data_IF_111325023521
#
_entry.id   IF_111325023521
#
_cell.length_a   1.000
_cell.length_b   1.000
_cell.length_c   1.000
_cell.angle_alpha   90.00
_cell.angle_beta   90.00
_cell.angle_gamma   90.00
#
_symmetry.space_group_name_H-M   'P 1'
#
loop_
_entity.id
_entity.type
_entity.pdbx_description
1 polymer ?
#
# COMPACT_ATOMS: atom_id res chain seq x y z
N UNK A 1 21.96 0.77 -28.01
CA UNK A 1 21.48 2.02 -27.10
C UNK A 1 20.70 1.67 -26.01
N UNK A 2 21.29 0.32 -24.82
CA UNK A 2 20.31 0.22 -23.94
C UNK A 2 19.75 1.48 -23.00
N UNK A 3 18.68 2.08 -22.55
CA UNK A 3 17.96 3.01 -21.83
C UNK A 3 17.80 1.31 -20.96
N UNK A 4 18.98 2.16 -19.75
CA UNK A 4 18.19 1.37 -18.48
C UNK A 4 17.44 2.25 -18.06
N UNK A 5 16.37 1.64 -18.17
CA UNK A 5 15.27 2.27 -17.34
C UNK A 5 15.55 2.44 -15.65
N UNK A 6 15.90 3.29 -15.25
CA UNK A 6 15.74 3.79 -13.74
C UNK A 6 15.08 2.58 -12.87
N UNK A 7 15.81 1.39 -12.65
CA UNK A 7 15.12 0.27 -11.81
C UNK A 7 14.55 0.84 -10.21
N UNK A 8 13.47 0.73 -9.89
CA UNK A 8 12.65 0.66 -8.95
C UNK A 8 13.61 -0.07 -7.89
N UNK A 9 14.02 0.62 -6.53
CA UNK A 9 15.13 -0.12 -5.79
C UNK A 9 14.21 0.05 -4.27
N UNK A 10 14.84 -0.76 -3.32
CA UNK A 10 14.13 -0.47 -1.92
C UNK A 10 15.17 -0.16 -0.93
N UNK A 11 15.00 0.47 0.16
CA UNK A 11 15.52 0.97 1.23
C UNK A 11 14.74 0.83 2.17
N UNK A 12 15.82 0.16 3.60
CA UNK A 12 15.27 0.82 5.16
C UNK A 12 15.55 2.01 5.27
N UNK A 13 14.31 2.93 5.42
CA UNK A 13 14.62 4.10 6.16
C UNK A 13 14.36 4.29 7.36
N UNK A 14 15.48 5.13 8.12
CA UNK A 14 15.44 5.25 9.39
C UNK A 14 14.29 5.79 10.02
N UNK A 15 13.35 6.82 9.18
CA UNK A 15 12.00 7.37 9.82
C UNK A 15 11.24 6.27 9.86
N UNK A 16 11.01 5.45 8.91
CA UNK A 16 10.04 4.54 8.88
C UNK A 16 10.20 3.28 10.18
N UNK A 17 11.26 3.08 10.38
CA UNK A 17 11.97 1.90 11.71
C UNK A 17 11.25 2.83 13.12
N UNK A 18 11.98 4.37 12.97
CA UNK A 18 11.50 4.62 13.99
C UNK A 18 9.91 4.89 14.64
N UNK A 19 9.35 5.32 13.29
CA UNK A 19 7.39 5.45 13.45
C UNK A 19 7.12 4.28 14.21
N UNK A 20 7.48 2.99 12.96
CA UNK A 20 7.08 1.80 13.57
C UNK A 20 7.02 1.34 14.80
N UNK A 21 8.33 2.18 15.36
CA UNK A 21 8.75 1.52 16.56
C UNK A 21 8.01 1.97 17.66
N UNK A 22 7.75 3.38 17.52
CA UNK A 22 7.39 4.19 18.43
C UNK A 22 5.68 3.79 18.71
N UNK A 23 4.75 3.24 17.06
CA UNK A 23 3.85 2.84 17.58
C UNK A 23 3.35 1.67 17.98
N UNK A 24 4.70 0.76 17.84
CA UNK A 24 5.12 -0.66 18.62
C UNK A 24 4.79 -0.26 20.09
N UNK A 25 5.57 0.68 20.77
CA UNK A 25 5.69 0.67 21.95
C UNK A 25 4.43 1.16 22.61
N UNK A 26 3.64 1.67 21.67
CA UNK A 26 2.27 2.60 21.69
C UNK A 26 0.95 1.45 22.16
N UNK A 27 0.91 -0.02 21.51
CA UNK A 27 0.26 -0.45 21.94
C UNK A 27 -0.41 -0.86 20.29
N UNK A 28 0.35 -0.52 19.35
CA UNK A 28 -0.53 -0.20 18.31
C UNK A 28 -0.70 -2.09 17.55
N UNK A 29 -1.98 -2.52 17.22
CA UNK A 29 -2.04 -3.70 16.80
C UNK A 29 -1.18 -4.19 15.56
N UNK A 30 -1.36 -3.35 14.51
CA UNK A 30 -0.64 -3.77 13.43
C UNK A 30 0.88 -3.77 13.14
N UNK A 31 1.48 -2.94 14.51
CA UNK A 31 2.82 -3.00 14.85
C UNK A 31 3.33 -4.06 16.03
N UNK A 32 2.59 -4.86 16.57
CA UNK A 32 2.37 -5.82 17.87
C UNK A 32 2.59 -6.92 17.19
N UNK A 33 3.58 -7.05 16.48
CA UNK A 33 4.27 -8.52 15.90
C UNK A 33 5.23 -9.13 16.47
N UNK A 34 5.98 -10.36 16.10
CA UNK A 34 6.71 -10.84 16.13
C UNK A 34 7.71 -11.49 14.96
N UNK A 35 7.41 -10.84 13.79
CA UNK A 35 7.69 -11.53 12.50
C UNK A 35 9.05 -11.69 12.48
N UNK A 36 9.93 -11.05 13.18
CA UNK A 36 11.67 -11.19 12.68
C UNK A 36 11.68 -11.11 14.67
N UNK A 37 11.56 -12.55 15.58
CA UNK A 37 12.04 -12.90 16.87
C UNK A 37 12.82 -11.80 17.29
N UNK A 38 14.46 -12.17 17.34
CA UNK A 38 15.57 -11.44 17.42
C UNK A 38 15.42 -9.94 17.25
N UNK A 39 14.83 -9.24 16.49
CA UNK A 39 14.45 -7.64 16.09
C UNK A 39 13.72 -7.14 16.97
N UNK A 40 12.70 -7.94 17.30
CA UNK A 40 11.99 -7.30 18.05
C UNK A 40 11.52 -7.28 19.38
N UNK A 41 12.66 -8.22 19.54
CA UNK A 41 13.03 -8.62 20.59
C UNK A 41 14.55 -7.33 21.32
N UNK A 42 15.04 -7.30 20.46
CA UNK A 42 16.30 -6.08 20.85
C UNK A 42 15.16 -4.47 20.68
N UNK A 43 14.19 -4.32 19.88
CA UNK A 43 13.40 -3.37 20.41
C UNK A 43 12.75 -3.24 21.31
N UNK A 44 12.17 -4.39 22.00
CA UNK A 44 11.30 -4.24 23.44
C UNK A 44 12.40 -4.40 24.37
N UNK A 45 13.55 -4.88 24.48
CA UNK A 45 14.44 -4.81 25.59
C UNK A 45 15.36 -3.10 25.49
N UNK A 46 15.59 -2.76 24.16
CA UNK A 46 16.33 -1.48 23.91
C UNK A 46 15.19 -0.62 24.38
N UNK A 47 13.82 -0.21 24.32
CA UNK A 47 12.96 0.86 24.62
C UNK A 47 12.85 0.68 25.55
N UNK A 48 12.42 -0.34 26.24
CA UNK A 48 11.65 -0.67 27.05
C UNK A 48 11.42 0.21 28.60
N UNK A 49 12.78 1.25 29.10
CA UNK A 49 12.09 2.21 29.50
C UNK A 49 11.84 3.69 29.05
N UNK A 50 11.33 3.39 27.76
CA UNK A 50 10.91 4.58 27.58
C UNK A 50 9.62 4.44 26.92
N UNK A 51 8.88 3.72 27.94
CA UNK A 51 7.09 3.29 27.21
C UNK A 51 6.18 4.00 27.74
N UNK A 52 7.06 5.17 28.79
CA UNK A 52 6.34 6.48 29.57
C UNK A 52 6.59 7.49 28.68
N UNK A 53 7.68 7.69 27.30
CA UNK A 53 7.53 8.85 26.86
C UNK A 53 6.78 9.66 26.33
N UNK A 54 6.53 10.47 26.49
CA UNK A 54 5.30 11.60 25.87
C UNK A 54 4.46 11.24 24.50
N UNK A 55 5.76 10.96 23.45
CA UNK A 55 5.32 10.71 22.29
C UNK A 55 4.33 8.90 22.31
N UNK A 56 4.56 8.02 23.73
CA UNK A 56 4.18 7.05 23.67
C UNK A 56 2.40 7.37 23.93
N UNK A 57 2.12 7.95 24.93
CA UNK A 57 0.88 8.46 25.51
C UNK A 57 0.30 9.26 23.92
N UNK A 58 0.87 10.25 23.52
CA UNK A 58 0.80 11.05 22.33
C UNK A 58 -0.07 10.02 21.36
N UNK A 59 0.93 9.11 20.99
CA UNK A 59 0.30 7.99 19.76
C UNK A 59 -0.92 7.61 20.48
N UNK A 60 -0.88 6.95 21.81
CA UNK A 60 -2.58 6.28 21.95
C UNK A 60 -3.63 6.81 21.83
N UNK A 61 -3.54 8.60 21.86
CA UNK A 61 -4.68 9.50 22.35
C UNK A 61 -4.65 9.71 20.99
N UNK A 62 -3.92 10.02 19.54
CA UNK A 62 -4.12 10.34 18.33
C UNK A 62 -4.98 9.25 17.43
N UNK A 63 -4.58 7.58 18.13
CA UNK A 63 -4.98 6.47 17.39
C UNK A 63 -6.48 6.47 17.95
N UNK A 64 -6.89 6.67 19.71
CA UNK A 64 -8.15 6.67 20.22
C UNK A 64 -9.31 7.67 19.39
N UNK A 65 -8.51 9.24 19.04
CA UNK A 65 -9.34 10.30 18.82
C UNK A 65 -9.51 10.04 17.17
N UNK A 66 -8.20 10.20 16.59
CA UNK A 66 -8.44 10.53 15.32
C UNK A 66 -8.20 9.03 14.27
N UNK A 67 -8.58 7.90 15.28
CA UNK A 67 -8.24 6.76 14.32
C UNK A 67 -6.69 6.59 13.50
N UNK A 68 -5.90 7.29 13.38
CA UNK A 68 -4.88 7.40 13.39
C UNK A 68 -3.87 5.61 13.37
N UNK A 69 -4.07 4.77 12.22
CA UNK A 69 -3.50 3.22 12.59
C UNK A 69 -3.61 3.00 11.23
N UNK A 70 -2.69 1.88 10.64
CA UNK A 70 -2.64 0.97 9.15
C UNK A 70 -2.21 1.86 8.46
N UNK A 71 -2.40 2.71 7.42
CA UNK A 71 -1.85 3.15 5.88
C UNK A 71 -2.02 4.90 6.41
N UNK A 72 -2.39 5.11 7.03
CA UNK A 72 -2.35 6.85 8.14
C UNK A 72 -0.94 7.14 8.23
N UNK A 73 -0.41 5.79 9.25
CA UNK A 73 0.79 5.73 9.88
C UNK A 73 2.29 6.18 8.46
N UNK A 74 1.82 5.36 7.46
CA UNK A 74 3.49 5.40 6.90
C UNK A 74 2.75 6.47 5.59
N UNK A 75 1.68 6.89 5.24
CA UNK A 75 1.68 8.20 5.15
C UNK A 75 1.76 9.64 5.56
N UNK A 76 1.73 10.06 6.69
CA UNK A 76 2.97 10.87 7.58
C UNK A 76 4.24 10.41 7.43
N UNK A 77 4.36 9.47 7.96
CA UNK A 77 5.62 9.28 7.81
C UNK A 77 6.82 9.20 6.50
N UNK A 78 5.77 9.63 5.42
CA UNK A 78 6.26 9.90 3.91
C UNK A 78 6.88 11.37 4.17
N UNK A 79 6.25 12.18 4.77
CA UNK A 79 6.43 13.30 5.12
C UNK A 79 7.28 13.85 5.67
N UNK A 80 8.15 12.93 6.65
CA UNK A 80 8.90 12.78 7.64
C UNK A 80 10.52 12.61 7.18
N UNK A 81 11.55 13.82 7.09
CA UNK A 81 12.85 13.04 7.11
C UNK A 81 13.73 13.15 8.41
N UNK A 82 14.57 12.87 8.47
CA UNK A 82 15.74 12.59 9.74
C UNK A 82 16.91 13.13 8.67
N UNK A 83 17.62 14.46 8.80
CA UNK A 83 18.66 15.11 8.54
C UNK A 83 19.35 15.78 9.71
N UNK A 84 20.51 15.53 10.12
CA UNK A 84 21.95 15.91 10.46
C UNK A 84 21.46 15.34 12.22
N UNK A 85 21.22 14.48 12.16
CA UNK A 85 20.23 13.83 13.24
C UNK A 85 19.54 14.73 14.32
N UNK A 86 18.51 15.50 13.56
CA UNK A 86 17.24 15.73 13.71
C UNK A 86 15.54 14.90 12.91
N UNK A 87 14.96 14.63 13.52
CA UNK A 87 13.26 14.60 12.74
C UNK A 87 12.80 15.66 12.75
N UNK A 88 12.70 15.99 11.67
CA UNK A 88 12.10 16.85 10.60
C UNK A 88 10.75 16.54 9.57
N UNK A 89 9.97 17.76 9.26
CA UNK A 89 9.00 17.71 8.33
C UNK A 89 9.86 17.71 7.29
N UNK A 90 9.72 16.62 6.15
CA UNK A 90 10.72 17.09 4.36
C UNK A 90 10.17 18.64 4.33
N UNK A 91 11.11 19.37 3.87
CA UNK A 91 11.30 20.58 3.30
C UNK A 91 10.21 20.77 2.09
N UNK A 92 9.86 19.74 1.51
CA UNK A 92 9.47 19.48 0.62
C UNK A 92 7.51 19.22 0.55
N UNK A 93 7.71 18.86 1.85
CA UNK A 93 6.20 18.54 2.60
C UNK A 93 5.58 19.68 3.39
N UNK A 94 4.17 19.97 2.84
CA UNK A 94 3.47 21.41 3.55
C UNK A 94 2.66 20.47 4.32
N UNK A 95 2.57 20.67 5.43
CA UNK A 95 2.08 20.28 6.43
C UNK A 95 0.53 20.61 6.59
N UNK A 96 0.42 21.64 6.21
CA UNK A 96 -0.91 22.31 6.23
C UNK A 96 -1.76 21.49 5.46
N UNK A 97 -1.45 20.79 4.37
CA UNK A 97 -2.18 20.20 3.41
C UNK A 97 -2.27 18.19 3.91
N UNK A 98 -1.88 18.17 4.87
CA UNK A 98 -1.33 16.46 5.73
C UNK A 98 -2.69 16.14 5.52
N UNK A 99 -3.99 16.81 5.93
CA UNK A 99 -4.90 15.69 5.50
C UNK A 99 -5.74 15.26 4.08
N UNK A 100 -5.03 16.01 3.23
CA UNK A 100 -5.25 15.98 1.78
C UNK A 100 -4.45 14.17 1.53
N UNK A 101 -3.39 14.02 2.11
CA UNK A 101 -2.79 12.83 2.08
C UNK A 101 -3.32 11.48 2.91
N UNK A 102 -3.88 12.10 4.02
CA UNK A 102 -4.68 11.37 4.66
C UNK A 102 -5.50 11.74 5.61
N UNK A 103 -7.05 12.15 5.90
CA UNK A 103 -7.80 12.73 6.20
C UNK A 103 -8.15 12.47 7.86
N UNK A 104 -7.41 11.24 8.38
CA UNK A 104 -7.30 11.08 9.68
C UNK A 104 -6.53 11.84 10.62
N UNK A 105 -5.58 12.78 9.13
CA UNK A 105 -4.23 13.69 10.06
C UNK A 105 -4.62 15.05 9.67
N UNK A 106 -4.37 16.38 11.19
CA UNK A 106 -4.39 17.70 11.22
C UNK A 106 -3.04 17.84 11.63
N UNK A 107 -3.47 18.93 10.63
CA UNK A 107 -1.77 19.81 10.54
C UNK A 107 -1.59 20.15 12.20
N UNK A 108 -2.09 20.28 13.18
CA UNK A 108 -1.70 20.21 14.20
C UNK A 108 -1.24 19.17 14.92
N UNK A 109 -2.07 17.54 14.66
CA UNK A 109 -1.66 16.32 15.20
C UNK A 109 -0.43 16.23 14.69
N UNK A 110 0.13 16.43 13.52
CA UNK A 110 0.90 16.22 12.84
C UNK A 110 2.83 16.63 13.16
N UNK A 111 2.01 17.77 13.27
CA UNK A 111 3.01 18.81 13.64
C UNK A 111 3.79 18.55 15.11
N UNK A 112 2.80 18.12 16.20
CA UNK A 112 3.05 17.77 17.54
C UNK A 112 3.29 15.91 17.44
N UNK A 113 3.07 15.58 16.65
CA UNK A 113 3.76 14.38 16.53
C UNK A 113 4.85 14.26 15.74
N UNK A 114 5.44 14.68 15.21
CA UNK A 114 6.99 15.19 14.60
C UNK A 114 8.06 15.43 15.11
N UNK A 115 7.28 16.76 16.17
CA UNK A 115 8.34 17.59 17.27
C UNK A 115 8.49 16.15 18.11
N UNK A 116 7.48 15.49 18.79
CA UNK A 116 7.35 14.62 19.90
C UNK A 116 8.67 13.08 19.45
N UNK A 117 7.94 12.72 18.01
CA UNK A 117 9.30 11.73 17.44
C UNK A 117 10.76 12.85 17.45
N UNK A 118 10.80 13.30 17.24
CA UNK A 118 12.29 14.00 17.14
C UNK A 118 13.10 13.85 18.85
N UNK A 119 11.81 14.56 19.65
CA UNK A 119 12.45 14.23 20.97
C UNK A 119 12.75 12.94 21.32
N UNK A 120 11.71 11.90 21.07
CA UNK A 120 12.29 10.52 21.64
C UNK A 120 13.25 10.02 20.95
N UNK A 121 13.41 10.30 19.78
CA UNK A 121 14.65 9.57 18.73
C UNK A 121 16.04 10.33 19.06
N UNK A 122 16.08 11.38 19.64
CA UNK A 122 16.99 11.98 20.62
C UNK A 122 17.28 11.78 21.79
N UNK A 123 16.40 11.65 22.97
CA UNK A 123 16.42 10.25 24.05
C UNK A 123 16.88 8.96 23.86
N UNK A 124 16.34 8.40 23.18
CA UNK A 124 16.80 6.97 23.00
C UNK A 124 17.91 6.74 22.08
N UNK A 125 18.44 7.97 22.19
CA UNK A 125 19.80 7.40 20.49
C UNK A 125 19.26 6.89 20.08
N UNK A 126 18.43 7.11 19.16
CA UNK A 126 17.97 5.97 18.12
C UNK A 126 18.69 5.61 16.78
N UNK A 127 19.71 6.39 17.00
CA UNK A 127 20.56 6.40 15.38
C UNK A 127 21.39 5.10 15.88
N UNK A 128 21.83 4.74 17.31
CA UNK A 128 22.53 3.60 17.60
C UNK A 128 21.73 2.60 17.49
N UNK A 129 20.50 2.58 17.67
CA UNK A 129 19.92 1.29 17.85
C UNK A 129 19.36 1.01 15.87
N UNK A 130 19.14 1.58 14.81
CA UNK A 130 19.24 1.46 13.83
C UNK A 130 20.58 1.60 12.86
N UNK A 131 21.77 1.65 13.69
CA UNK A 131 23.32 1.74 13.31
C UNK A 131 23.49 -0.02 13.70
N UNK A 132 22.99 -0.55 15.16
CA UNK A 132 23.31 -1.74 15.43
C UNK A 132 23.07 -2.68 14.48
N UNK A 133 21.50 -2.30 13.87
CA UNK A 133 20.83 -3.56 12.95
C UNK A 133 21.33 -3.02 11.55
N UNK A 134 21.95 -2.36 10.95
CA UNK A 134 22.30 -2.03 9.95
C UNK A 134 22.45 -3.38 8.91
N UNK A 135 23.13 -4.73 9.23
CA UNK A 135 23.06 -5.63 8.67
C UNK A 135 21.72 -6.20 8.52
N UNK A 136 20.65 -6.41 9.59
CA UNK A 136 19.73 -7.00 9.17
C UNK A 136 18.52 -6.36 7.94
N UNK A 137 18.54 -4.68 8.25
CA UNK A 137 18.52 -4.23 7.10
C UNK A 137 18.84 -4.01 5.56
N UNK A 138 20.07 -4.37 5.40
CA UNK A 138 20.88 -4.72 4.22
C UNK A 138 20.43 -6.35 3.59
N UNK A 139 20.37 -7.23 4.75
CA UNK A 139 19.76 -8.59 3.91
C UNK A 139 18.45 -7.98 3.73
N UNK A 140 17.23 -7.37 4.28
CA UNK A 140 16.06 -6.91 3.97
C UNK A 140 15.90 -6.31 2.58
N UNK A 141 16.85 -5.31 1.83
CA UNK A 141 16.94 -4.12 1.18
C UNK A 141 17.57 -5.72 -0.30
N UNK A 142 18.56 -6.06 0.19
CA UNK A 142 18.95 -7.17 -0.91
C UNK A 142 18.03 -8.06 -1.51
N UNK A 143 17.07 -8.56 -0.73
CA UNK A 143 16.24 -9.82 -0.05
C UNK A 143 14.98 -9.43 -1.53
N UNK A 144 14.47 -7.90 -1.32
CA UNK A 144 13.63 -7.08 -1.64
C UNK A 144 13.80 -6.62 -3.20
N UNK A 145 14.83 -6.18 -3.39
CA UNK A 145 15.77 -6.05 -4.55
C UNK A 145 16.03 -7.11 -5.67
N UNK A 146 16.09 -8.54 -5.12
CA UNK A 146 15.56 -9.56 -6.46
C UNK A 146 14.13 -9.78 -6.85
N UNK A 147 13.06 -9.42 -6.07
CA UNK A 147 11.53 -9.15 -6.13
C UNK A 147 11.55 -7.93 -7.47
N UNK A 148 11.87 -7.38 -6.87
CA UNK A 148 11.68 -5.85 -8.10
C UNK A 148 12.33 -5.47 -9.12
N UNK A 149 13.26 -6.84 -8.99
CA UNK A 149 14.36 -7.01 -10.28
C UNK A 149 12.74 -7.19 -11.57
N UNK A 150 11.71 -8.17 -10.97
CA UNK A 150 10.60 -8.90 -11.95
C UNK A 150 9.90 -7.78 -12.42
N UNK A 151 9.44 -6.45 -11.51
CA UNK A 151 8.90 -5.50 -12.27
C UNK A 151 8.71 -5.06 -13.26
N UNK A 152 7.91 -5.17 -14.39
CA UNK A 152 7.87 -4.36 -15.75
C UNK A 152 7.27 -2.96 -15.38
N UNK A 153 8.39 -1.72 -15.10
CA UNK A 153 8.01 -0.81 -15.08
C UNK A 153 7.36 -0.26 -16.63
N UNK A 154 7.62 -0.48 -17.51
CA UNK A 154 7.50 -0.09 -19.10
C UNK A 154 5.72 -0.50 -19.06
N UNK A 155 4.79 -1.55 -18.41
CA UNK A 155 3.64 -2.15 -18.48
C UNK A 155 2.84 -1.32 -17.79
N UNK A 156 3.10 -0.25 -16.85
CA UNK A 156 2.93 1.05 -16.57
C UNK A 156 2.73 1.99 -17.05
N UNK A 157 4.06 2.39 -17.72
CA UNK A 157 4.03 3.20 -18.99
C UNK A 157 3.45 3.32 -19.86
N UNK A 158 3.06 1.96 -20.12
CA UNK A 158 2.30 1.68 -21.06
C UNK A 158 0.32 1.93 -21.27
N UNK A 159 0.34 1.75 -19.65
CA UNK A 159 -0.95 1.72 -18.83
C UNK A 159 -1.47 3.14 -18.61
N UNK A 160 -0.39 4.13 -18.32
CA UNK A 160 -1.14 5.39 -17.33
C UNK A 160 -0.17 6.39 -18.27
N UNK A 161 0.62 6.21 -19.27
CA UNK A 161 1.23 7.34 -19.37
C UNK A 161 2.97 7.58 -18.58
N UNK A 162 2.57 6.86 -17.32
CA UNK A 162 4.24 7.08 -16.51
C UNK A 162 4.69 6.06 -15.62
N UNK A 163 5.49 5.63 -15.54
CA UNK A 163 5.78 4.51 -15.08
C UNK A 163 6.52 4.73 -13.08
N UNK A 164 6.58 3.62 -12.61
CA UNK A 164 7.05 3.63 -11.07
C UNK A 164 8.47 4.14 -10.69
N UNK A 165 9.37 4.67 -11.69
CA UNK A 165 10.60 5.08 -11.34
C UNK A 165 10.59 5.57 -10.41
N UNK A 166 9.48 6.55 -10.12
CA UNK A 166 9.86 7.66 -8.81
C UNK A 166 9.91 7.16 -7.51
N UNK A 167 9.12 6.25 -7.61
CA UNK A 167 8.48 5.44 -6.41
C UNK A 167 9.31 4.91 -5.50
N UNK A 168 9.22 5.49 -3.96
CA UNK A 168 9.93 5.31 -2.63
C UNK A 168 9.25 3.63 -2.52
N UNK A 169 10.47 3.01 -2.86
CA UNK A 169 9.97 1.43 -1.70
C UNK A 169 10.86 1.15 -0.40
N UNK A 170 9.86 1.55 0.54
CA UNK A 170 10.40 0.66 1.86
C UNK A 170 10.15 -0.22 2.17
N UNK A 171 11.68 -0.76 2.66
CA UNK A 171 11.34 -2.57 3.34
C UNK A 171 11.47 -2.00 4.94
N UNK A 172 10.76 -2.38 5.40
CA UNK A 172 10.03 -2.00 6.96
C UNK A 172 10.21 -3.25 8.05
N UNK A 173 10.99 -3.44 8.50
CA UNK A 173 11.17 -4.44 9.66
C UNK A 173 10.43 -4.69 10.89
N UNK A 174 9.92 -3.69 11.02
CA UNK A 174 8.77 -3.55 12.05
C UNK A 174 7.38 -3.69 11.79
N UNK A 175 7.51 -3.47 10.56
CA UNK A 175 6.30 -3.23 10.39
C UNK A 175 5.36 -4.33 10.41
N UNK A 176 5.97 -6.10 10.38
CA UNK A 176 5.64 -6.86 10.36
C UNK A 176 4.56 -7.47 9.00
N UNK A 177 3.75 -8.30 8.61
CA UNK A 177 3.42 -8.61 7.44
C UNK A 177 2.80 -7.44 6.74
N UNK A 178 2.73 -6.01 6.83
CA UNK A 178 1.62 -5.33 6.70
C UNK A 178 2.42 -4.67 5.47
N UNK A 179 1.48 -4.12 4.10
CA UNK A 179 2.13 -3.46 3.22
C UNK A 179 1.12 -2.07 2.75
N UNK A 180 1.56 -1.37 2.68
CA UNK A 180 0.77 -0.15 2.46
C UNK A 180 1.36 1.25 1.50
N UNK A 181 0.65 0.97 0.35
CA UNK A 181 0.56 2.35 -0.19
C UNK A 181 0.88 3.77 0.27
N UNK A 182 1.65 4.86 0.25
CA UNK A 182 1.27 5.78 0.93
C UNK A 182 1.74 6.99 -0.32
N UNK A 183 1.24 8.60 -0.36
CA UNK A 183 1.49 9.39 -1.02
C UNK A 183 1.86 10.87 -0.26
N UNK A 184 3.35 11.50 -0.49
CA UNK A 184 3.96 12.71 -0.23
C UNK A 184 3.45 13.76 -0.91
N UNK A 185 2.89 14.88 0.06
CA UNK A 185 2.15 16.11 -1.21
C UNK A 185 3.66 17.07 -0.61
N UNK A 186 4.46 16.65 -2.05
CA UNK A 186 5.59 17.43 -2.52
C UNK A 186 5.67 17.89 -3.15
N UNK A 187 6.69 18.96 -3.76
CA UNK A 187 6.67 19.21 -5.21
C UNK A 187 7.45 18.77 -6.06
N UNK A 188 6.80 17.57 -6.55
CA UNK A 188 6.93 16.30 -6.92
C UNK A 188 6.54 15.40 -7.09
N UNK A 189 5.31 15.10 -6.25
CA UNK A 189 4.47 14.02 -5.99
C UNK A 189 5.53 12.94 -5.26
N UNK A 190 5.64 12.45 -4.43
CA UNK A 190 6.27 11.80 -4.00
C UNK A 190 5.52 10.39 -3.57
N UNK A 191 5.38 9.61 -4.43
CA UNK A 191 5.15 7.93 -3.91
C UNK A 191 5.34 7.13 -3.13
N UNK A 192 4.84 6.51 -2.60
CA UNK A 192 5.83 5.57 -1.87
C UNK A 192 4.92 4.10 -1.67
N UNK A 193 5.23 2.86 -1.38
CA UNK A 193 4.99 2.00 -0.69
C UNK A 193 5.55 0.98 0.02
N UNK A 194 5.27 0.82 1.32
CA UNK A 194 5.70 0.17 2.61
C UNK A 194 5.59 -1.08 2.37
N UNK A 195 6.59 -1.88 2.64
CA UNK A 195 6.49 -3.37 2.20
C UNK A 195 7.37 -4.10 3.74
N UNK A 196 6.33 -4.72 4.25
CA UNK A 196 6.80 -5.79 4.86
C UNK A 196 7.04 -7.22 4.84
N UNK A 197 7.74 -7.76 6.38
CA UNK A 197 9.12 -9.00 5.71
C UNK A 197 8.07 -10.40 6.52
N UNK A 198 9.13 -11.34 6.33
CA UNK A 198 8.62 -12.37 7.12
C UNK A 198 9.67 -12.92 7.37
N UNK A 199 9.88 -13.56 7.93
CA UNK A 199 11.35 -14.26 8.55
C UNK A 199 11.81 -15.88 7.68
N UNK A 200 13.13 -16.15 7.58
CA UNK A 200 13.79 -17.09 7.46
C UNK A 200 13.55 -18.42 8.83
N UNK A 201 14.26 -19.35 8.47
CA UNK A 201 14.68 -20.51 9.60
C UNK A 201 15.98 -19.56 10.22
N UNK A 202 16.89 -18.82 9.62
CA UNK A 202 17.59 -18.17 10.55
C UNK A 202 17.41 -17.01 10.95
N UNK A 203 15.81 -16.70 11.27
CA UNK A 203 15.81 -15.47 11.83
C UNK A 203 15.78 -14.06 10.97
N UNK A 204 16.39 -14.03 9.62
CA UNK A 204 16.81 -12.89 8.94
C UNK A 204 15.53 -12.26 7.81
N UNK A 205 15.47 -10.94 7.59
CA UNK A 205 13.96 -11.01 6.55
C UNK A 205 13.90 -11.52 5.57
N UNK A 206 12.87 -11.92 5.23
CA UNK A 206 12.67 -12.90 4.32
C UNK A 206 11.48 -12.31 3.26
N UNK A 207 11.71 -12.86 2.32
CA UNK A 207 9.99 -12.45 1.10
C UNK A 207 9.73 -13.64 0.37
N UNK A 208 8.57 -14.01 0.51
CA UNK A 208 8.16 -14.64 -1.35
C UNK A 208 8.18 -13.98 -2.36
N UNK A 209 8.41 -15.23 -3.10
CA UNK A 209 8.26 -15.34 -4.77
C UNK A 209 6.34 -14.24 -5.04
N UNK A 210 5.76 -14.64 -3.74
CA UNK A 210 4.33 -14.30 -4.18
C UNK A 210 4.20 -12.56 -3.90
N UNK A 211 5.27 -12.32 -3.02
CA UNK A 211 5.04 -10.61 -3.07
C UNK A 211 5.05 -10.06 -4.42
N UNK A 212 5.49 -10.20 -5.26
CA UNK A 212 5.56 -8.96 -6.51
C UNK A 212 3.90 -8.75 -6.88
N UNK A 213 2.57 -9.36 -6.69
CA UNK A 213 1.71 -10.30 -6.46
C UNK A 213 1.31 -8.40 -5.71
N UNK A 214 1.89 -8.37 -4.73
CA UNK A 214 1.19 -7.71 -3.21
C UNK A 214 1.88 -5.81 -4.10
N UNK A 215 3.12 -6.16 -4.55
CA UNK A 215 4.09 -4.83 -5.04
C UNK A 215 3.31 -3.84 -6.28
N UNK A 216 2.75 -5.17 -7.01
CA UNK A 216 1.87 -4.42 -7.99
C UNK A 216 0.89 -3.90 -7.25
N UNK A 217 0.11 -4.23 -6.98
CA UNK A 217 -1.02 -3.74 -6.06
C UNK A 217 -0.44 -2.83 -5.85
N UNK A 218 -0.18 -2.87 -4.17
CA UNK A 218 0.19 -1.27 -3.58
C UNK A 218 0.98 -0.26 -4.65
N UNK A 219 1.60 -0.38 -5.87
CA UNK A 219 1.92 0.66 -6.64
C UNK A 219 0.81 0.80 -7.55
N UNK A 220 0.11 -0.13 -7.98
CA UNK A 220 -0.87 0.64 -8.70
C UNK A 220 -1.97 1.46 -8.05
N UNK A 221 -2.52 1.25 -6.90
CA UNK A 221 -2.91 2.47 -5.80
C UNK A 221 -2.72 3.92 -6.57
N UNK A 222 -1.71 4.12 -6.95
CA UNK A 222 -1.05 5.45 -6.87
C UNK A 222 -1.70 5.90 -8.15
N UNK A 223 -2.27 4.88 -9.47
CA UNK A 223 -2.65 5.32 -10.98
C UNK A 223 -4.30 5.12 -10.50
N UNK A 224 -5.06 4.01 -9.89
CA UNK A 224 -5.94 3.22 -9.90
C UNK A 224 -6.79 4.80 -9.14
N UNK A 225 -6.63 4.95 -8.01
CA UNK A 225 -7.30 5.82 -6.94
C UNK A 225 -7.42 6.99 -7.69
N UNK A 226 -6.52 7.77 -8.14
CA UNK A 226 -6.93 8.62 -8.79
C UNK A 226 -7.81 8.61 -9.26
N UNK A 227 -7.48 8.21 -10.54
CA UNK A 227 -8.50 7.74 -12.09
C UNK A 227 -9.68 7.14 -11.60
N UNK A 228 -10.11 6.32 -10.20
CA UNK A 228 -11.84 6.07 -9.68
C UNK A 228 -12.20 7.40 -9.42
N UNK A 229 -11.05 8.30 -8.59
CA UNK A 229 -11.61 9.29 -7.90
C UNK A 229 -12.43 10.53 -8.86
N UNK A 230 -11.82 10.43 -9.77
CA UNK A 230 -12.52 11.45 -11.05
C UNK A 230 -14.18 11.27 -11.52
N UNK A 231 -13.93 10.05 -11.15
CA UNK A 231 -15.30 9.54 -12.07
C UNK A 231 -16.65 9.06 -10.66
N UNK A 232 -15.87 9.13 -9.42
CA UNK A 232 -16.87 8.48 -8.57
C UNK A 232 -18.03 8.38 -8.48
N UNK A 233 -18.64 9.88 -8.41
CA UNK A 233 -20.40 10.62 -8.84
C UNK A 233 -20.83 9.71 -9.73
N UNK A 234 -20.23 9.27 -10.92
CA UNK A 234 -20.58 8.22 -11.55
C UNK A 234 -21.31 7.00 -11.61
N UNK A 235 -20.49 6.26 -10.36
CA UNK A 235 -20.24 5.47 -10.40
C UNK A 235 -21.03 4.99 -8.83
N UNK A 236 -21.17 5.72 -7.78
CA UNK A 236 -21.05 5.92 -6.73
C UNK A 236 -22.74 4.95 -6.17
N UNK A 237 -23.94 5.36 -7.20
CA UNK A 237 -25.21 4.64 -7.51
C UNK A 237 -25.01 2.71 -7.87
N UNK A 238 -23.58 2.82 -8.43
CA UNK A 238 -24.17 1.32 -8.70
C UNK A 238 -23.10 0.90 -7.82
N UNK A 239 -22.32 1.02 -7.09
CA UNK A 239 -21.62 0.18 -6.10
C UNK A 239 -22.51 0.43 -5.04
N UNK A 240 -23.50 1.24 -4.76
CA UNK A 240 -24.22 1.36 -3.14
C UNK A 240 -25.29 -0.36 -3.87
N UNK A 241 -25.76 -0.26 -4.73
CA UNK A 241 -26.42 -1.69 -5.76
C UNK A 241 -25.11 -3.04 -5.15
N UNK A 242 -24.43 -2.85 -5.79
CA UNK A 242 -23.28 -4.30 -5.90
C UNK A 242 -22.81 -4.58 -4.10
N UNK A 243 -22.24 -3.39 -3.03
CA UNK A 243 -21.71 -3.39 -2.31
C UNK A 243 -22.68 -4.16 -0.70
N UNK A 244 -24.32 -4.08 -1.26
CA UNK A 244 -25.17 -5.15 0.31
C UNK A 244 -24.41 -6.70 -0.18
N UNK A 245 -24.59 -7.02 -1.74
CA UNK A 245 -24.07 -8.52 -1.66
C UNK A 245 -22.92 -9.62 -1.48
N UNK A 246 -22.06 -8.05 -1.27
CA UNK A 246 -20.75 -8.67 -0.80
C UNK A 246 -20.43 -8.28 0.43
N UNK A 247 -20.66 -7.34 0.73
CA UNK A 247 -20.05 -6.64 2.04
C UNK A 247 -19.83 -8.05 3.36
N UNK A 248 -20.43 -8.54 3.86
CA UNK A 248 -19.93 -9.63 4.63
C UNK A 248 -18.23 -9.95 4.38
N UNK A 249 -18.04 -10.48 2.92
CA UNK A 249 -17.17 -10.95 2.40
C UNK A 249 -15.90 -9.91 2.37
N UNK A 250 -16.45 -8.42 2.24
CA UNK A 250 -15.41 -7.42 2.07
C UNK A 250 -15.42 -6.81 3.42
N UNK A 251 -15.93 -7.21 4.29
CA UNK A 251 -15.93 -6.54 5.82
C UNK A 251 -14.74 -7.40 6.86
N UNK A 252 -14.61 -8.96 6.11
CA UNK A 252 -13.21 -9.56 6.26
C UNK A 252 -11.92 -9.10 5.45
N UNK A 253 -12.10 -8.63 4.71
CA UNK A 253 -10.39 -7.72 3.90
C UNK A 253 -10.73 -6.46 4.52
N UNK A 254 -11.27 -6.11 5.58
CA UNK A 254 -11.42 -4.19 5.87
C UNK A 254 -11.54 -3.32 4.68
N UNK A 255 -12.56 -3.87 4.27
CA UNK A 255 -13.11 -3.40 2.60
C UNK A 255 -14.43 -2.88 2.88
N UNK A 256 -14.71 -1.60 4.33
CA UNK A 256 -15.91 -1.61 4.76
C UNK A 256 -16.98 -0.59 4.44
N UNK A 257 -16.59 -0.40 3.32
CA UNK A 257 -17.69 0.82 2.73
C UNK A 257 -17.55 0.13 0.90
N UNK A 258 -18.77 1.16 0.52
CA UNK A 258 -18.59 0.90 -0.96
C UNK A 258 -17.06 1.94 -1.73
N UNK A 259 -17.10 2.73 -1.31
CA UNK A 259 -15.43 3.28 -2.27
C UNK A 259 -14.65 2.40 -1.82
N UNK A 260 -14.24 2.05 -0.60
CA UNK A 260 -12.74 1.04 -0.49
C UNK A 260 -13.40 -0.33 -1.30
N UNK A 261 -14.47 -0.80 -1.38
CA UNK A 261 -14.67 -1.77 -2.12
C UNK A 261 -14.46 -1.56 -3.39
N UNK A 262 -14.71 -0.66 -3.95
CA UNK A 262 -14.56 0.00 -5.78
C UNK A 262 -13.53 0.10 -5.88
N UNK A 263 -12.92 0.78 -5.05
CA UNK A 263 -11.18 1.10 -4.71
C UNK A 263 -10.27 -0.48 -5.18
N UNK A 264 -10.53 -0.92 -4.36
CA UNK A 264 -10.39 -2.44 -4.52
C UNK A 264 -9.90 -3.55 -5.21
N UNK A 265 -11.63 -3.60 -5.90
CA UNK A 265 -12.06 -4.01 -7.08
C UNK A 265 -11.41 -3.84 -8.15
N UNK A 266 -10.97 -2.49 -8.61
CA UNK A 266 -10.53 -1.72 -9.66
C UNK A 266 -8.98 -1.83 -9.78
N UNK A 267 -8.00 -1.83 -8.86
CA UNK A 267 -6.65 -2.01 -7.95
C UNK A 267 -6.52 -3.29 -8.38
N UNK A 268 -7.49 -4.37 -7.82
CA UNK A 268 -7.45 -6.18 -8.17
C UNK A 268 -7.64 -6.14 -9.82
N UNK A 269 -8.46 -5.60 -10.83
CA UNK A 269 -8.46 -5.81 -12.10
C UNK A 269 -7.35 -5.40 -12.99
N UNK A 270 -6.67 -4.62 -12.50
CA UNK A 270 -5.03 -3.97 -13.34
C UNK A 270 -4.60 -5.23 -12.51
N UNK A 271 -4.19 -5.57 -11.45
CA UNK A 271 -3.18 -6.18 -10.73
C UNK A 271 -3.06 -7.42 -11.75
N UNK A 272 -4.51 -7.99 -11.91
CA UNK A 272 -4.45 -8.91 -12.67
C UNK A 272 -4.30 -8.63 -14.16
N UNK A 273 -4.46 -7.89 -15.01
CA UNK A 273 -4.37 -7.14 -16.05
C UNK A 273 -2.71 -7.24 -16.47
N UNK A 274 -1.75 -7.19 -15.08
CA UNK A 274 -0.54 -6.77 -14.90
C UNK A 274 0.21 -8.22 -15.85
N UNK A 275 -0.23 -9.41 -14.80
CA UNK A 275 -0.11 -10.69 -14.64
C UNK A 275 -0.43 -11.28 -15.67
N UNK A 276 -1.41 -11.00 -16.63
CA UNK A 276 -2.16 -11.30 -17.38
C UNK A 276 -0.93 -10.73 -19.10
N UNK A 277 -0.15 -10.08 -18.84
CA UNK A 277 0.60 -8.89 -19.89
C UNK A 277 1.85 -9.38 -20.00
N UNK A 278 2.17 -9.89 -18.23
CA UNK A 278 3.49 -10.22 -17.60
C UNK A 278 3.38 -11.79 -17.32
N UNK A 279 3.01 -12.50 -18.27
CA UNK A 279 2.98 -14.33 -17.72
C UNK A 279 4.80 -14.50 -17.07
N UNK A 280 4.76 -14.65 -15.65
CA UNK A 280 5.86 -15.27 -15.07
C UNK A 280 5.41 -15.83 -14.24
N UNK A 281 6.06 -16.85 -13.63
CA UNK A 281 6.90 -17.29 -12.29
C UNK A 281 5.80 -18.13 -11.56
N UNK A 282 4.52 -18.61 -11.77
CA UNK A 282 3.53 -19.77 -11.54
C UNK A 282 2.00 -18.58 -10.77
N UNK A 283 2.37 -17.54 -11.28
CA UNK A 283 0.94 -16.75 -11.33
C UNK A 283 0.06 -16.29 -12.51
N UNK A 284 -0.63 -17.03 -12.88
CA UNK A 284 -1.66 -16.66 -13.83
C UNK A 284 -3.05 -15.99 -13.84
N UNK A 285 -3.21 -15.22 -14.53
CA UNK A 285 -4.32 -14.36 -14.42
C UNK A 285 -5.67 -15.21 -14.08
N UNK A 286 -5.93 -16.54 -14.26
CA UNK A 286 -6.89 -17.57 -14.08
C UNK A 286 -6.93 -17.50 -12.78
N UNK A 287 -5.70 -17.86 -12.27
CA UNK A 287 -5.68 -18.08 -10.80
C UNK A 287 -6.12 -16.93 -9.99
N UNK A 288 -5.26 -15.80 -10.51
CA UNK A 288 -5.80 -14.64 -9.59
C UNK A 288 -7.19 -14.39 -9.52
N UNK A 289 -7.76 -14.11 -11.08
CA UNK A 289 -9.12 -13.70 -10.88
C UNK A 289 -10.21 -14.85 -9.77
N UNK A 290 -9.99 -16.45 -10.17
CA UNK A 290 -10.38 -16.90 -9.31
C UNK A 290 -10.56 -16.96 -7.86
N UNK A 291 -9.50 -16.55 -7.40
CA UNK A 291 -8.67 -16.09 -5.92
C UNK A 291 -10.06 -14.81 -5.53
N UNK A 292 -9.42 -13.93 -6.07
CA UNK A 292 -10.48 -12.50 -6.09
C UNK A 292 -12.13 -12.44 -6.24
N UNK A 293 -12.73 -13.52 -6.83
CA UNK A 293 -13.96 -13.62 -6.88
C UNK A 293 -14.31 -14.52 -5.57
N UNK A 294 -13.85 -15.53 -4.75
CA UNK A 294 -13.46 -16.17 -3.99
C UNK A 294 -13.50 -15.53 -2.57
N UNK A 295 -12.42 -14.26 -2.88
CA UNK A 295 -12.57 -13.39 -1.80
C UNK A 295 -13.95 -12.41 -1.34
N UNK A 296 -14.60 -12.33 -2.73
CA UNK A 296 -16.33 -11.58 -3.05
C UNK A 296 -16.06 -10.62 -3.92
N UNK A 297 -15.09 -9.87 -4.86
CA UNK A 297 -15.69 -9.62 -6.28
C UNK A 297 -16.42 -10.49 -7.34
N UNK A 298 -16.89 -11.41 -7.13
CA UNK A 298 -17.57 -11.86 -7.47
C UNK A 298 -17.93 -11.97 -9.16
N UNK A 299 -17.96 -10.20 -9.83
CA UNK A 299 -18.03 -10.23 -11.09
C UNK A 299 -16.10 -10.03 -11.60
N UNK A 300 -15.30 -10.22 -11.15
CA UNK A 300 -14.21 -10.42 -11.46
C UNK A 300 -14.00 -10.58 -12.88
N UNK A 301 -14.47 -12.30 -13.07
CA UNK A 301 -14.47 -12.98 -14.16
C UNK A 301 -14.99 -11.74 -15.74
N UNK A 302 -15.60 -11.41 -15.26
CA UNK A 302 -17.00 -10.41 -16.08
C UNK A 302 -16.05 -9.45 -16.25
N UNK A 303 -15.16 -8.42 -15.42
CA UNK A 303 -14.61 -7.29 -15.60
C UNK A 303 -13.40 -7.99 -16.35
N UNK A 304 -12.78 -8.87 -16.07
CA UNK A 304 -11.42 -9.75 -16.99
C UNK A 304 -11.67 -9.33 -18.50
N UNK A 305 -13.38 -10.20 -18.83
CA UNK A 305 -13.58 -10.51 -20.14
C UNK A 305 -14.18 -8.77 -20.91
N UNK A 306 -14.44 -7.90 -19.64
CA UNK A 306 -14.69 -6.79 -20.44
C UNK A 306 -13.32 -5.73 -20.70
N UNK A 307 -12.15 -6.23 -20.29
CA UNK A 307 -10.68 -5.59 -20.27
C UNK A 307 -10.23 -5.79 -21.66
N UNK A 308 -10.87 -7.04 -22.09
CA UNK A 308 -10.17 -7.14 -23.31
C UNK A 308 -10.28 -6.46 -24.62
N UNK A 309 -11.73 -5.64 -24.35
CA UNK A 309 -12.07 -4.79 -25.20
C UNK A 309 -11.09 -3.51 -25.24
N UNK A 310 -10.23 -3.28 -24.51
CA UNK A 310 -9.17 -1.98 -23.65
C UNK A 310 -8.32 -2.53 -24.39
N UNK A 311 -7.43 -3.68 -24.62
CA UNK A 311 -6.78 -4.42 -25.00
C UNK A 311 -6.49 -4.75 -26.50
N UNK A 312 -7.47 -4.80 -27.54
CA UNK A 312 -7.96 -4.90 -28.40
C UNK A 312 -8.08 -3.70 -29.08
N UNK A 313 -8.42 -2.61 -28.61
CA UNK A 313 -8.77 -1.63 -29.32
C UNK A 313 -7.44 -0.03 -28.40
N UNK A 314 -6.51 -0.41 -28.79
CA UNK A 314 -5.47 0.62 -28.03
C UNK A 314 -4.78 1.77 -29.05
N UNK A 315 -5.59 1.65 -30.25
CA UNK A 315 -5.26 2.58 -31.21
C UNK A 315 -6.39 3.35 -30.56
N UNK A 316 -7.53 3.38 -29.84
CA UNK A 316 -8.67 4.22 -29.72
C UNK A 316 -8.76 4.62 -28.24
N UNK A 317 -8.14 3.90 -27.48
CA UNK A 317 -7.84 3.84 -25.94
C UNK A 317 -5.96 3.60 -25.38
N UNK A 318 -5.28 5.28 -25.21
CA UNK A 318 -3.94 4.70 -25.46
C UNK A 318 -3.53 4.30 -24.12
N UNK A 319 -4.45 5.30 -23.18
CA UNK A 319 -4.04 4.93 -21.99
C UNK A 319 -5.72 4.05 -21.01
N UNK A 320 -5.30 4.05 -19.43
CA UNK A 320 -6.67 3.53 -19.00
C UNK A 320 -7.36 4.88 -18.58
N UNK A 321 -7.33 5.72 -18.52
CA UNK A 321 -7.32 7.54 -18.29
C UNK A 321 -8.75 7.62 -19.46
N UNK A 322 -7.68 7.12 -20.50
CA UNK A 322 -8.77 6.93 -21.88
C UNK A 322 -10.47 6.03 -22.04
N UNK A 323 -10.14 5.13 -21.31
CA UNK A 323 -11.25 4.04 -21.19
C UNK A 323 -11.84 3.88 -19.83
N UNK A 324 -11.40 5.34 -19.16
CA UNK A 324 -12.31 5.22 -17.77
C UNK A 324 -14.17 5.94 -18.68
N UNK A 325 -14.33 6.24 -19.45
CA UNK A 325 -15.92 6.20 -19.61
C UNK A 325 -16.49 4.84 -19.79
N UNK A 326 -15.79 4.04 -20.43
CA UNK A 326 -16.05 2.90 -21.01
C UNK A 326 -16.44 1.46 -19.18
N UNK A 327 -15.18 1.93 -18.13
CA UNK A 327 -15.01 1.17 -17.10
C UNK A 327 -16.50 1.81 -16.25
N UNK A 328 -16.82 2.99 -16.05
CA UNK A 328 -18.34 3.73 -15.63
C UNK A 328 -19.12 2.99 -16.14
N UNK A 329 -19.31 2.62 -17.66
CA UNK A 329 -20.26 2.49 -18.25
C UNK A 329 -20.55 0.47 -17.63
N UNK A 330 -19.63 -0.10 -17.88
CA UNK A 330 -19.60 -1.44 -17.02
C UNK A 330 -19.91 -1.35 -15.95
N UNK A 331 -19.41 -0.79 -15.07
CA UNK A 331 -20.05 -0.72 -13.66
C UNK A 331 -21.12 -0.84 -13.43
N UNK A 332 -22.03 0.16 -13.83
CA UNK A 332 -23.37 0.30 -14.23
C UNK A 332 -24.25 -0.71 -14.72
N UNK A 333 -24.04 -1.37 -15.75
CA UNK A 333 -24.21 -2.08 -16.18
C UNK A 333 -24.50 -3.66 -15.46
N UNK A 334 -23.06 -4.12 -14.96
CA UNK A 334 -22.77 -4.75 -14.08
C UNK A 334 -24.08 -4.31 -12.73
N UNK A 335 -23.89 -3.30 -11.88
CA UNK A 335 -25.02 -3.15 -11.24
C UNK A 335 -26.42 -3.61 -11.68
N UNK A 336 -26.79 -2.47 -12.72
CA UNK A 336 -27.99 -3.16 -13.40
C UNK A 336 -28.49 -4.69 -13.89
N UNK A 337 -27.61 -5.44 -13.89
CA UNK A 337 -27.48 -7.30 -14.27
C UNK A 337 -26.56 -8.13 -13.06
N UNK A 338 -26.99 -7.42 -11.83
CA UNK A 338 -26.34 -7.90 -10.56
C UNK A 338 -26.73 -9.31 -10.05
N UNK A 339 -28.18 -9.56 -10.33
CA UNK A 339 -28.97 -10.60 -10.21
C UNK A 339 -28.60 -12.10 -11.00
N UNK A 340 -27.77 -11.47 -12.11
CA UNK A 340 -27.38 -12.82 -12.90
C UNK A 340 -25.61 -12.77 -12.64
N UNK A 341 -25.27 -11.99 -12.57
CA UNK A 341 -23.81 -11.82 -11.82
C UNK A 341 -23.92 -12.72 -10.40
N UNK A 342 -24.76 -12.67 -9.70
CA UNK A 342 -24.83 -13.76 -8.54
C UNK A 342 -25.34 -15.58 -8.77
N UNK A 343 -26.28 -15.44 -10.05
CA UNK A 343 -26.49 -16.94 -10.54
C UNK A 343 -25.14 -17.35 -11.08
N UNK A 344 -24.55 -16.49 -12.18
CA UNK A 344 -23.18 -17.00 -12.73
C UNK A 344 -21.88 -17.27 -11.86
N UNK A 345 -21.89 -17.16 -10.44
CA UNK A 345 -20.78 -17.41 -9.32
C UNK A 345 -21.28 -18.53 -8.91
N UNK A 346 -22.48 -18.73 -8.49
CA UNK A 346 -22.95 -19.49 -7.54
C UNK A 346 -23.24 -21.03 -8.78
N UNK A 347 -23.16 -20.99 -10.04
CA UNK A 347 -22.93 -22.03 -10.73
C UNK A 347 -22.17 -22.79 -11.26
N UNK A 348 -20.69 -21.82 -10.79
CA UNK A 348 -19.34 -22.13 -10.33
C UNK A 348 -18.93 -22.96 -8.96
N UNK A 349 -19.55 -22.32 -8.14
CA UNK A 349 -19.08 -22.40 -6.88
C UNK A 349 -19.72 -24.08 -6.97
N UNK A 350 -18.92 -25.12 -6.80
CA UNK A 350 -19.12 -26.60 -6.51
C UNK A 350 -19.67 -27.14 -5.68
#
# INVERSE_FOLDING_TARGET
INNISAQVKSQVKESFELTSIAFRLAGAEEYINNTIPGYTADIDNYFSKYREHKLISYIKKIREEQGIAYDAVPAATGCIEIKRGKVIIDPQCDASKISMIDSRWTEESFRTFVRLLNDFYRQTKFKDFYTLHRGLYDIAETRLNTILVDLNAEWFKSMFGEGPENTIVVASLCNGPGNYAFNGITKGEKRGIVIGCSTDKEGNPAYSRFLITVIVHELLHHYTNPCLAQYWSQIDSASQIIYPHVKEKMAKLAYGSTNSTMIEWFNNLLTIMYFKDNPNRGFTATHLTAWRQHEGFIWMERSMTFMEHFRNHRNLYSTIKDFMPEIVSFVNYTASDFDNVLKEYDNKEP
#
